data_IF_710767793251
#
_entry.id   IF_710767793251
#
_cell.length_a   1.000
_cell.length_b   1.000
_cell.length_c   1.000
_cell.angle_alpha   90.00
_cell.angle_beta   90.00
_cell.angle_gamma   90.00
#
_symmetry.space_group_name_H-M   'P 1'
#
loop_
_entity.id
_entity.type
_entity.pdbx_description
1 polymer ?
#
# COMPACT_ATOMS: atom_id res chain seq x y z
N UNK A 1 40.94 3.91 -4.75
CA UNK A 1 39.68 4.75 -5.80
C UNK A 1 38.64 5.62 -4.62
N UNK A 2 39.10 6.60 -3.93
CA UNK A 2 37.93 6.91 -2.83
C UNK A 2 36.65 7.56 -3.72
N UNK A 3 35.84 6.74 -3.63
CA UNK A 3 34.36 7.85 -4.50
C UNK A 3 34.01 8.87 -3.76
N UNK A 4 33.97 10.11 -4.53
CA UNK A 4 33.73 11.18 -3.99
C UNK A 4 32.20 11.12 -3.22
N UNK A 5 32.05 12.25 -2.74
CA UNK A 5 30.55 12.48 -2.06
C UNK A 5 29.77 13.34 -2.91
N UNK A 6 29.96 13.65 -3.97
CA UNK A 6 29.82 14.16 -4.87
C UNK A 6 29.04 13.36 -5.93
N UNK A 7 29.92 12.29 -6.02
CA UNK A 7 29.75 11.16 -7.15
C UNK A 7 28.79 10.40 -6.32
N UNK A 8 28.43 9.59 -5.14
CA UNK A 8 27.56 9.37 -4.02
C UNK A 8 26.44 9.67 -4.08
N UNK A 9 25.86 11.11 -4.06
CA UNK A 9 25.10 11.89 -4.37
C UNK A 9 24.20 12.12 -5.81
N UNK A 10 25.18 12.02 -6.30
CA UNK A 10 24.78 12.04 -7.84
C UNK A 10 24.45 10.62 -8.36
N UNK A 11 25.15 9.36 -7.84
CA UNK A 11 24.51 7.77 -7.58
C UNK A 11 23.14 7.76 -7.05
N UNK A 12 22.72 8.57 -6.13
CA UNK A 12 21.52 8.65 -4.94
C UNK A 12 20.15 9.30 -5.90
N UNK A 13 20.73 10.21 -6.71
CA UNK A 13 19.74 11.00 -7.49
C UNK A 13 19.23 9.90 -8.16
N UNK A 14 20.31 9.45 -8.94
CA UNK A 14 19.93 8.74 -10.40
C UNK A 14 19.05 7.21 -10.18
N UNK A 15 19.45 6.85 -9.23
CA UNK A 15 18.66 5.69 -8.89
C UNK A 15 17.33 6.51 -8.03
N UNK A 16 16.90 7.40 -7.75
CA UNK A 16 16.01 8.08 -7.25
C UNK A 16 14.53 7.78 -8.86
N UNK A 17 15.73 8.80 -9.30
CA UNK A 17 15.13 9.42 -11.01
C UNK A 17 14.50 8.04 -11.68
N UNK A 18 15.37 6.56 -11.43
CA UNK A 18 15.32 5.10 -12.45
C UNK A 18 14.40 4.59 -11.26
N UNK A 19 13.86 4.82 -10.53
CA UNK A 19 12.58 4.41 -9.25
C UNK A 19 11.72 4.57 -9.63
N UNK A 20 11.32 5.81 -9.56
CA UNK A 20 10.27 6.54 -9.64
C UNK A 20 9.72 6.46 -11.34
N UNK A 21 10.67 6.47 -12.62
CA UNK A 21 10.38 5.58 -14.01
C UNK A 21 9.87 4.17 -13.66
N UNK A 22 10.25 3.10 -13.23
CA UNK A 22 9.98 1.99 -13.11
C UNK A 22 8.36 2.05 -12.44
N UNK A 23 8.41 2.70 -11.29
CA UNK A 23 7.21 2.66 -10.67
C UNK A 23 5.70 3.22 -11.86
N UNK A 24 6.40 4.46 -11.90
CA UNK A 24 5.34 5.25 -13.47
C UNK A 24 4.81 4.04 -14.41
N UNK A 25 5.70 3.18 -15.08
CA UNK A 25 5.83 2.21 -15.77
C UNK A 25 4.84 0.81 -15.30
N UNK A 26 4.78 0.38 -13.97
CA UNK A 26 4.17 -0.41 -13.58
C UNK A 26 2.83 -0.19 -13.68
N UNK A 27 2.56 0.90 -12.85
CA UNK A 27 1.42 2.18 -12.97
C UNK A 27 0.28 2.01 -14.17
N UNK A 28 1.08 2.30 -14.99
CA UNK A 28 0.46 2.34 -16.77
C UNK A 28 0.35 0.80 -16.96
N UNK A 29 0.98 -0.41 -17.06
CA UNK A 29 0.75 -1.29 -17.15
C UNK A 29 -0.50 -2.23 -16.45
N UNK A 30 -0.71 -1.64 -14.71
CA UNK A 30 -1.82 -2.00 -14.04
C UNK A 30 -3.08 -0.88 -14.66
N UNK A 31 -2.99 0.23 -15.16
CA UNK A 31 -4.05 0.48 -15.47
C UNK A 31 -4.81 -0.07 -16.53
N UNK A 32 -3.34 -0.17 -17.59
CA UNK A 32 -3.59 -1.22 -18.60
C UNK A 32 -4.56 -2.35 -18.54
N UNK A 33 -3.92 -2.88 -17.98
CA UNK A 33 -4.99 -4.52 -17.49
C UNK A 33 -5.78 -4.63 -16.40
N UNK A 34 -6.21 -3.48 -15.97
CA UNK A 34 -7.14 -3.28 -15.08
C UNK A 34 -8.45 -2.86 -16.62
N UNK A 35 -8.04 -2.40 -17.24
CA UNK A 35 -9.39 -1.70 -18.23
C UNK A 35 -9.28 -2.65 -19.44
N UNK A 36 -8.37 -4.00 -19.81
CA UNK A 36 -8.88 -5.14 -20.28
C UNK A 36 -9.74 -6.11 -19.26
N UNK A 37 -9.16 -6.15 -17.97
CA UNK A 37 -10.15 -7.34 -17.48
C UNK A 37 -11.83 -6.82 -17.37
N UNK A 38 -12.05 -5.27 -17.13
CA UNK A 38 -13.32 -4.39 -16.99
C UNK A 38 -13.94 -4.82 -18.73
N UNK A 39 -12.98 -4.74 -19.54
CA UNK A 39 -14.12 -4.93 -20.81
C UNK A 39 -14.14 -6.40 -21.42
N UNK A 40 -13.43 -7.52 -20.62
CA UNK A 40 -13.60 -8.95 -20.73
C UNK A 40 -14.92 -9.20 -19.49
N UNK A 41 -15.01 -8.61 -18.21
CA UNK A 41 -16.09 -8.85 -17.81
C UNK A 41 -17.27 -8.41 -18.43
N UNK A 42 -17.58 -7.48 -18.82
CA UNK A 42 -18.56 -6.57 -19.90
C UNK A 42 -18.71 -7.39 -20.79
N UNK A 43 -17.75 -8.64 -22.05
CA UNK A 43 -18.42 -8.94 -22.58
C UNK A 43 -18.79 -10.79 -21.92
N UNK A 44 -18.42 -10.92 -20.69
CA UNK A 44 -18.62 -12.28 -20.08
C UNK A 44 -20.34 -12.21 -19.78
N UNK A 45 -20.48 -10.71 -19.37
CA UNK A 45 -21.97 -10.81 -18.62
C UNK A 45 -23.00 -10.21 -20.11
N UNK A 46 -22.48 -9.99 -21.37
CA UNK A 46 -23.19 -10.07 -22.61
C UNK A 46 -23.17 -11.62 -22.93
N UNK A 47 -22.39 -11.97 -22.93
CA UNK A 47 -22.30 -13.95 -23.32
C UNK A 47 -23.89 -14.49 -22.43
N UNK A 48 -23.72 -14.55 -21.22
CA UNK A 48 -24.73 -14.85 -20.36
C UNK A 48 -25.60 -14.45 -20.29
N UNK A 49 -26.11 -13.38 -21.04
CA UNK A 49 -27.49 -13.18 -21.68
C UNK A 49 -27.87 -14.31 -22.84
N UNK A 50 -27.02 -14.29 -23.83
CA UNK A 50 -26.83 -15.35 -25.13
C UNK A 50 -27.34 -16.51 -24.45
N UNK A 51 -26.57 -16.90 -23.54
CA UNK A 51 -26.60 -18.21 -23.29
C UNK A 51 -27.92 -19.01 -21.71
N UNK A 52 -28.85 -17.73 -22.08
CA UNK A 52 -29.89 -17.83 -20.83
C UNK A 52 -30.46 -19.37 -20.50
N UNK A 53 -30.26 -19.89 -21.72
CA UNK A 53 -31.14 -21.01 -21.48
C UNK A 53 -30.20 -22.28 -21.94
N UNK A 54 -28.98 -22.10 -21.98
CA UNK A 54 -27.85 -22.93 -22.06
C UNK A 54 -27.03 -23.72 -20.63
N UNK A 55 -27.42 -24.25 -19.75
CA UNK A 55 -26.86 -24.59 -18.70
C UNK A 55 -25.83 -24.79 -18.25
N UNK A 56 -25.09 -25.73 -19.44
CA UNK A 56 -23.54 -26.10 -19.04
C UNK A 56 -23.41 -24.82 -19.50
N UNK A 57 -23.43 -23.97 -20.56
CA UNK A 57 -22.52 -22.65 -20.84
C UNK A 57 -22.68 -22.20 -19.68
N UNK A 58 -23.99 -21.54 -18.87
CA UNK A 58 -23.85 -20.92 -17.68
C UNK A 58 -23.00 -21.41 -16.82
N UNK A 59 -22.67 -22.56 -16.36
CA UNK A 59 -21.68 -23.01 -15.68
C UNK A 59 -20.34 -22.18 -16.12
N UNK A 60 -20.11 -22.75 -17.85
CA UNK A 60 -18.51 -22.47 -17.97
C UNK A 60 -18.55 -21.26 -17.81
N UNK A 61 -19.40 -20.08 -18.17
CA UNK A 61 -19.23 -18.41 -18.06
C UNK A 61 -19.49 -17.98 -16.51
N UNK A 62 -19.43 -18.78 -15.86
CA UNK A 62 -19.74 -18.48 -14.19
C UNK A 62 -18.61 -18.43 -13.72
N UNK A 63 -17.54 -19.57 -14.21
CA UNK A 63 -16.25 -20.33 -13.81
C UNK A 63 -15.18 -19.32 -14.64
N UNK A 64 -15.20 -19.15 -15.52
CA UNK A 64 -14.40 -17.79 -16.61
C UNK A 64 -14.42 -16.48 -15.29
N UNK A 65 -15.65 -16.02 -14.98
CA UNK A 65 -15.91 -14.46 -14.72
C UNK A 65 -15.84 -14.74 -13.07
N UNK A 66 -15.62 -15.48 -12.65
CA UNK A 66 -15.28 -15.76 -11.28
C UNK A 66 -13.66 -15.99 -11.18
N UNK A 67 -12.52 -16.57 -11.78
CA UNK A 67 -11.59 -16.48 -12.44
C UNK A 67 -11.16 -14.60 -12.65
N UNK A 68 -11.76 -13.75 -13.66
CA UNK A 68 -11.94 -12.27 -13.97
C UNK A 68 -11.83 -11.49 -12.68
N UNK A 69 -12.63 -11.92 -12.26
CA UNK A 69 -13.25 -10.92 -10.94
C UNK A 69 -11.92 -11.32 -9.73
N UNK A 70 -11.16 -12.38 -9.41
CA UNK A 70 -10.04 -12.82 -8.83
C UNK A 70 -9.15 -12.14 -9.30
N UNK A 71 -9.12 -12.19 -10.82
CA UNK A 71 -7.82 -11.08 -11.36
C UNK A 71 -8.03 -9.76 -10.88
N UNK A 72 -8.88 -9.13 -11.31
CA UNK A 72 -9.70 -8.14 -10.77
C UNK A 72 -9.46 -7.37 -9.59
N UNK A 73 -9.58 -8.23 -8.44
CA UNK A 73 -9.48 -7.83 -6.96
C UNK A 73 -7.93 -7.65 -6.49
N UNK A 74 -7.02 -8.84 -7.17
CA UNK A 74 -5.31 -8.60 -6.99
C UNK A 74 -4.86 -7.58 -7.50
N UNK A 75 -5.33 -6.65 -8.86
CA UNK A 75 -4.63 -5.83 -9.29
C UNK A 75 -5.38 -4.76 -8.74
N UNK A 76 -6.45 -4.69 -8.30
CA UNK A 76 -6.61 -3.31 -7.67
C UNK A 76 -6.00 -3.22 -6.24
N UNK A 77 -5.89 -4.08 -5.60
CA UNK A 77 -5.15 -4.01 -4.52
C UNK A 77 -3.58 -3.90 -4.73
N UNK A 78 -3.20 -4.07 -5.73
CA UNK A 78 -1.71 -3.46 -6.30
C UNK A 78 -1.97 -2.14 -6.58
N UNK A 79 -2.93 -2.22 -7.42
CA UNK A 79 -2.65 -0.63 -7.81
C UNK A 79 -3.05 0.52 -6.24
N UNK A 80 -3.65 0.13 -5.49
CA UNK A 80 -3.91 1.08 -4.04
C UNK A 80 -2.44 0.98 -3.56
N UNK A 81 -1.82 -0.17 -3.26
CA UNK A 81 -0.61 -0.40 -2.89
C UNK A 81 0.76 1.12 -3.78
N UNK A 82 0.54 1.13 -4.67
CA UNK A 82 1.19 1.69 -5.39
C UNK A 82 0.82 3.53 -5.37
N UNK A 83 -0.47 3.65 -5.13
CA UNK A 83 -0.88 4.94 -4.69
C UNK A 83 -0.49 5.37 -3.90
N UNK A 84 -0.30 4.76 -2.55
CA UNK A 84 0.02 4.72 -0.93
C UNK A 84 1.55 5.37 -1.13
N UNK A 85 2.38 4.30 -1.97
CA UNK A 85 3.59 4.61 -1.97
C UNK A 85 4.16 5.78 -2.28
N UNK A 86 3.53 6.04 -3.76
CA UNK A 86 3.22 7.59 -4.55
C UNK A 86 3.35 9.03 -3.46
N UNK A 87 2.02 8.53 -2.63
CA UNK A 87 1.45 9.73 -1.81
C UNK A 87 2.63 10.09 -0.69
N UNK A 88 3.16 8.89 0.31
CA UNK A 88 3.77 8.84 1.36
C UNK A 88 4.95 9.06 0.48
N UNK A 89 5.60 8.82 -0.74
CA UNK A 89 6.81 9.36 -1.20
C UNK A 89 7.18 10.77 -1.57
N UNK A 90 5.83 11.31 -1.94
CA UNK A 90 5.67 12.78 -2.79
C UNK A 90 5.55 13.49 -1.12
N UNK A 91 5.00 13.20 0.04
CA UNK A 91 4.69 13.54 1.40
C UNK A 91 6.20 13.95 2.27
N UNK A 92 7.02 13.21 1.83
CA UNK A 92 8.26 13.20 2.45
C UNK A 92 9.27 13.63 1.72
N UNK A 93 9.49 14.37 0.40
CA UNK A 93 10.08 15.00 -0.43
C UNK A 93 9.64 16.68 -0.10
N UNK A 94 8.31 16.57 0.44
CA UNK A 94 7.60 18.09 0.60
C UNK A 94 7.95 18.43 2.24
N UNK A 95 7.82 17.71 2.65
CA UNK A 95 8.34 17.70 4.12
C UNK A 95 9.28 17.13 4.66
N UNK A 96 10.79 17.84 4.98
CA UNK A 96 11.94 17.75 4.89
C UNK A 96 11.92 17.07 7.12
N UNK A 97 12.30 15.86 7.08
CA UNK A 97 11.43 15.21 8.26
C UNK A 97 12.06 16.11 9.37
N UNK A 98 10.83 16.58 10.73
CA UNK A 98 11.47 16.59 11.72
C UNK A 98 10.25 15.61 12.59
N UNK A 99 11.21 14.72 12.99
CA UNK A 99 10.10 13.50 13.72
C UNK A 99 9.65 14.54 14.63
N UNK A 100 8.26 13.83 15.03
CA UNK A 100 7.96 14.92 16.50
C UNK A 100 7.89 13.53 17.33
N UNK A 101 8.82 13.73 17.90
CA UNK A 101 9.36 12.99 19.32
C UNK A 101 8.34 12.85 20.56
N UNK A 102 7.44 12.21 20.58
CA UNK A 102 6.02 12.14 21.68
C UNK A 102 6.25 11.05 22.20
N UNK A 103 5.34 10.85 23.94
CA UNK A 103 5.31 9.22 24.04
C UNK A 103 4.47 8.95 23.86
N UNK A 104 4.16 7.68 24.41
CA UNK A 104 3.47 6.41 23.79
C UNK A 104 2.12 6.97 23.29
N UNK A 105 1.14 7.15 22.70
CA UNK A 105 -0.22 7.46 22.87
C UNK A 105 -1.34 6.45 23.32
N UNK A 106 -0.20 4.94 23.31
CA UNK A 106 -1.32 3.96 24.08
C UNK A 106 -1.25 3.58 25.33
N UNK A 107 0.27 3.50 26.09
CA UNK A 107 0.27 3.09 27.34
C UNK A 107 0.42 4.80 28.06
N UNK A 108 0.39 5.67 27.48
CA UNK A 108 0.82 7.42 27.95
C UNK A 108 2.28 7.15 28.53
N UNK A 109 3.32 6.30 28.62
CA UNK A 109 4.45 6.71 28.90
C UNK A 109 5.27 7.65 28.42
N UNK A 110 6.00 8.73 28.95
CA UNK A 110 6.82 9.84 27.98
C UNK A 110 7.82 8.86 27.37
N UNK A 111 8.85 8.16 27.65
CA UNK A 111 9.58 7.50 27.18
C UNK A 111 9.40 5.94 26.33
N UNK A 112 8.54 5.87 25.29
CA UNK A 112 9.14 4.45 24.55
C UNK A 112 10.07 3.65 24.66
N UNK A 113 9.81 2.53 24.47
CA UNK A 113 10.65 1.05 24.34
C UNK A 113 10.49 0.46 22.54
N UNK A 114 11.03 0.70 22.05
CA UNK A 114 11.44 0.60 21.35
C UNK A 114 10.41 1.45 20.17
N UNK A 115 10.43 2.90 19.85
CA UNK A 115 9.27 3.37 19.37
C UNK A 115 9.31 3.66 17.98
N UNK A 116 7.99 3.09 17.68
CA UNK A 116 7.59 3.02 16.36
C UNK A 116 7.15 4.30 15.70
N UNK A 117 7.50 4.64 14.33
CA UNK A 117 7.03 6.02 14.10
C UNK A 117 5.86 5.55 12.72
N UNK A 118 5.09 6.12 12.88
CA UNK A 118 3.70 6.61 11.40
C UNK A 118 4.72 7.37 10.25
N UNK A 119 4.60 6.53 9.13
CA UNK A 119 5.23 7.28 8.00
C UNK A 119 4.21 7.87 7.32
N UNK A 120 3.48 8.31 7.98
CA UNK A 120 2.28 9.40 7.73
C UNK A 120 1.92 10.68 8.24
N UNK A 121 1.91 10.47 9.40
CA UNK A 121 2.12 11.87 10.41
C UNK A 121 3.60 12.07 11.25
N UNK A 122 4.83 11.38 10.70
CA UNK A 122 5.99 11.47 11.27
C UNK A 122 6.12 11.50 12.56
N UNK A 123 5.40 10.94 13.26
CA UNK A 123 5.29 11.52 14.57
C UNK A 123 5.55 10.06 15.54
N UNK A 124 5.99 9.88 16.51
CA UNK A 124 6.05 8.95 17.67
C UNK A 124 4.64 8.13 17.87
N UNK A 125 4.36 6.95 17.58
CA UNK A 125 3.28 6.41 17.64
C UNK A 125 3.50 6.21 19.46
N UNK A 126 4.32 4.94 19.86
CA UNK A 126 4.79 4.33 20.57
C UNK A 126 5.34 3.19 20.77
N UNK A 127 5.56 2.75 22.38
CA UNK A 127 6.66 1.72 22.31
C UNK A 127 5.99 0.23 20.89
N UNK A 128 6.94 -0.55 21.07
CA UNK A 128 6.56 -1.80 19.84
C UNK A 128 5.18 -2.18 20.54
N UNK A 129 5.45 -2.76 21.55
CA UNK A 129 4.36 -3.55 21.96
C UNK A 129 3.31 -3.27 22.39
N UNK A 130 3.54 -2.05 22.19
CA UNK A 130 1.64 -1.27 22.65
C UNK A 130 1.06 -1.43 20.99
N UNK A 131 2.05 -0.82 19.97
CA UNK A 131 1.49 -0.57 18.69
C UNK A 131 1.20 -2.11 17.76
N UNK A 132 1.77 -3.47 18.12
CA UNK A 132 1.60 -4.69 17.63
C UNK A 132 0.21 -5.33 18.41
N UNK A 133 -0.27 -5.03 19.68
CA UNK A 133 -1.33 -5.38 20.39
C UNK A 133 -2.59 -4.22 19.89
N UNK A 134 -2.26 -3.55 19.33
CA UNK A 134 -3.29 -2.37 18.58
C UNK A 134 -3.58 -2.70 17.63
N UNK A 135 -2.76 -3.28 16.86
CA UNK A 135 -2.41 -3.88 15.61
C UNK A 135 -3.38 -5.27 15.77
N UNK A 136 -2.80 -5.98 16.43
CA UNK A 136 -4.11 -7.51 16.52
C UNK A 136 -5.23 -7.30 17.05
N UNK A 137 -5.69 -6.19 17.36
CA UNK A 137 -6.93 -5.82 18.23
C UNK A 137 -7.71 -5.37 17.31
N UNK A 138 -7.36 -4.40 16.20
CA UNK A 138 -7.80 -4.28 15.06
C UNK A 138 -8.41 -5.30 14.02
N UNK A 139 -7.08 -6.05 13.66
CA UNK A 139 -7.75 -7.33 13.19
C UNK A 139 -8.49 -8.18 13.59
N UNK A 140 -8.76 -8.26 14.94
CA UNK A 140 -9.57 -9.58 15.50
C UNK A 140 -11.08 -8.72 15.35
N UNK A 141 -11.22 -7.63 15.06
CA UNK A 141 -12.24 -6.89 15.09
C UNK A 141 -12.42 -6.50 13.49
N UNK A 142 -12.42 -7.11 12.58
CA UNK A 142 -12.32 -6.78 11.14
C UNK A 142 -11.92 -5.20 10.61
N UNK A 143 -11.20 -4.46 11.44
CA UNK A 143 -10.65 -3.63 11.08
C UNK A 143 -9.10 -3.61 10.49
N UNK A 144 -9.01 -2.54 9.55
CA UNK A 144 -7.91 -2.55 8.99
C UNK A 144 -6.95 -1.70 10.12
N UNK A 145 -5.58 -2.21 10.10
CA UNK A 145 -4.24 -1.59 11.26
C UNK A 145 -4.41 -0.16 10.81
N UNK A 146 -4.22 0.95 11.70
CA UNK A 146 -4.32 2.38 11.58
C UNK A 146 -3.64 3.25 12.71
N UNK A 147 -3.34 4.02 12.44
CA UNK A 147 -2.07 4.88 12.94
C UNK A 147 -3.28 5.56 13.99
N UNK A 148 -3.53 5.11 15.77
CA UNK A 148 -4.13 6.02 16.97
C UNK A 148 -3.98 7.33 16.79
N UNK A 149 -3.28 8.09 15.97
CA UNK A 149 -2.72 9.53 16.37
C UNK A 149 -3.46 9.59 14.74
N UNK A 150 -2.55 10.21 13.81
CA UNK A 150 -3.69 10.47 12.38
C UNK A 150 -4.74 9.72 11.65
N UNK A 151 -5.02 8.30 12.65
CA UNK A 151 -6.19 7.64 11.46
C UNK A 151 -5.46 7.02 10.24
N UNK A 152 -4.82 7.41 9.33
CA UNK A 152 -4.48 6.96 8.19
C UNK A 152 -4.42 5.59 8.30
N UNK A 153 -4.77 4.61 7.71
CA UNK A 153 -4.37 2.97 7.40
C UNK A 153 -2.85 2.55 7.16
N UNK A 154 -2.09 1.67 7.86
CA UNK A 154 -0.69 1.07 7.78
C UNK A 154 -0.85 0.07 6.71
N UNK A 155 -0.56 0.24 5.52
CA UNK A 155 -0.28 -0.76 4.18
C UNK A 155 1.28 -1.36 4.95
N UNK A 156 2.13 -0.93 5.72
CA UNK A 156 3.11 -1.56 6.12
C UNK A 156 3.33 -1.43 7.47
N UNK A 157 4.02 -2.37 8.65
CA UNK A 157 4.62 -2.22 9.35
C UNK A 157 5.01 -0.74 9.59
N UNK A 158 4.44 0.04 10.96
CA UNK A 158 5.41 0.89 11.66
C UNK A 158 6.88 1.25 11.45
N UNK A 159 7.75 1.93 11.01
CA UNK A 159 9.11 1.75 11.29
C UNK A 159 9.56 1.89 12.81
N UNK A 160 10.61 1.41 13.27
CA UNK A 160 11.12 1.10 14.32
C UNK A 160 12.45 2.44 13.96
N UNK A 161 12.07 3.57 14.99
CA UNK A 161 13.53 4.62 15.41
C UNK A 161 14.63 4.11 15.73
N UNK A 162 15.30 3.82 15.08
CA UNK A 162 17.10 3.30 15.89
C UNK A 162 17.30 4.74 16.55
N UNK A 163 17.76 5.40 17.39
CA UNK A 163 18.77 6.12 17.99
C UNK A 163 20.14 6.06 17.80
#
# INVERSE_FOLDING_TARGET
MSTSIDDLRAQIKKAEELKTKLMEERRNELQQSLKTLKEYLKLLTQAEKVYEFDEEKKIWLADIKADVHSKLEKRLVTQQELVEWFTTARYHEEHPYTVKVDGCSICLTSTPTEPKICMYCLSVIGCKECVDQWNEHKKSNDYLPSCPKCRNYWALEPAVLDY
#
